data_IF_393851825306
#
_entry.id   IF_393851825306
#
_cell.length_a   1.000
_cell.length_b   1.000
_cell.length_c   1.000
_cell.angle_alpha   90.00
_cell.angle_beta   90.00
_cell.angle_gamma   90.00
#
_symmetry.space_group_name_H-M   'P 1'
#
loop_
_entity.id
_entity.type
_entity.pdbx_description
1 polymer ?
#
# COMPACT_ATOMS: atom_id res chain seq x y z
N UNK A 1 16.13 -5.41 15.78
CA UNK A 1 15.62 -5.22 14.00
C UNK A 1 15.05 -4.20 13.61
N UNK A 2 13.79 -4.28 14.37
CA UNK A 2 12.73 -3.27 14.19
C UNK A 2 12.90 -2.12 15.30
N UNK A 3 13.56 -2.01 16.73
CA UNK A 3 13.63 -1.22 17.31
C UNK A 3 15.05 -0.34 17.14
N UNK A 4 16.18 -0.74 16.10
CA UNK A 4 17.10 -0.16 15.23
C UNK A 4 16.51 0.95 14.31
N UNK A 5 15.33 0.09 13.62
CA UNK A 5 15.08 0.80 12.30
C UNK A 5 14.15 2.03 12.71
N UNK A 6 13.22 2.07 13.89
CA UNK A 6 12.70 2.83 14.70
C UNK A 6 14.29 3.99 15.02
N UNK A 7 14.80 3.78 15.97
CA UNK A 7 15.70 4.38 16.03
C UNK A 7 16.22 5.40 15.13
N UNK A 8 16.44 4.72 14.40
CA UNK A 8 16.91 5.35 12.81
C UNK A 8 16.12 6.09 12.13
N UNK A 9 14.98 6.15 11.97
CA UNK A 9 14.10 6.71 11.49
C UNK A 9 13.63 8.60 12.59
N UNK A 10 13.42 8.15 13.87
CA UNK A 10 13.74 9.10 14.64
C UNK A 10 14.59 10.11 15.04
N UNK A 11 15.52 9.74 14.74
CA UNK A 11 17.41 10.36 14.25
C UNK A 11 17.36 11.22 12.80
N UNK A 12 16.20 10.85 11.75
CA UNK A 12 16.54 11.33 10.62
C UNK A 12 15.44 12.85 10.78
N UNK A 13 16.79 13.81 10.30
CA UNK A 13 16.18 15.32 10.44
C UNK A 13 14.96 15.37 9.69
N UNK A 14 14.52 15.05 8.65
CA UNK A 14 13.14 15.61 7.54
C UNK A 14 11.98 14.38 7.98
N UNK A 15 11.90 13.69 9.04
CA UNK A 15 11.29 13.00 9.71
C UNK A 15 10.84 13.55 11.45
N UNK A 16 11.57 14.36 11.35
CA UNK A 16 11.60 15.42 12.43
C UNK A 16 10.81 16.33 12.36
N UNK A 17 11.06 17.08 11.24
CA UNK A 17 10.63 18.42 10.78
C UNK A 17 9.07 18.17 10.32
N UNK A 18 8.41 16.60 9.78
CA UNK A 18 7.26 16.32 9.65
C UNK A 18 6.32 16.36 10.65
N UNK A 19 7.09 16.43 12.23
CA UNK A 19 6.51 16.42 13.41
C UNK A 19 5.83 14.92 13.95
N UNK A 20 6.27 14.19 13.05
CA UNK A 20 5.36 12.61 13.13
C UNK A 20 5.65 11.86 14.53
N UNK A 21 4.73 11.28 14.89
CA UNK A 21 4.76 10.16 15.63
C UNK A 21 4.88 8.61 15.50
N UNK A 22 6.60 8.40 15.66
CA UNK A 22 6.59 6.95 15.57
C UNK A 22 6.96 5.71 16.08
N UNK A 23 6.10 5.17 16.71
CA UNK A 23 6.05 3.92 17.96
C UNK A 23 6.25 2.31 17.16
N UNK A 24 6.64 1.82 18.14
CA UNK A 24 6.82 0.29 17.15
C UNK A 24 5.57 -0.63 18.23
N UNK A 25 4.71 -0.80 17.20
CA UNK A 25 3.28 -1.77 17.42
C UNK A 25 3.88 -3.25 18.31
N UNK A 26 3.14 -3.94 19.01
CA UNK A 26 3.80 -4.71 19.76
C UNK A 26 3.65 -6.59 19.00
N UNK A 27 2.82 -5.95 17.50
CA UNK A 27 2.35 -7.18 16.86
C UNK A 27 1.85 -6.15 15.38
N UNK A 28 1.39 -7.20 14.47
CA UNK A 28 0.85 -6.81 13.36
C UNK A 28 -0.84 -6.58 13.35
N UNK A 29 -0.95 -7.25 14.12
CA UNK A 29 -3.04 -7.12 14.45
C UNK A 29 -3.08 -6.04 15.39
N UNK A 30 -2.17 -5.67 16.22
CA UNK A 30 -2.39 -4.34 17.15
C UNK A 30 -2.51 -3.34 15.69
N UNK A 31 -0.97 -3.27 15.09
CA UNK A 31 -1.22 -2.42 14.08
C UNK A 31 -2.13 -2.37 13.32
N UNK A 32 -2.79 -3.60 12.42
CA UNK A 32 -3.90 -3.05 11.09
C UNK A 32 -4.82 -2.95 12.19
N UNK A 33 -5.43 -3.21 13.17
CA UNK A 33 -6.80 -2.90 14.27
C UNK A 33 -6.90 -1.20 14.79
N UNK A 34 -5.58 -0.37 14.45
CA UNK A 34 -5.05 0.97 14.96
C UNK A 34 -4.92 1.57 13.59
N UNK A 35 -4.16 1.61 12.61
CA UNK A 35 -4.11 1.98 11.46
C UNK A 35 -5.37 2.00 10.94
N UNK A 36 -5.13 3.39 10.09
CA UNK A 36 -6.22 3.41 8.49
C UNK A 36 -5.30 3.63 6.84
N UNK A 37 -3.56 3.49 7.58
CA UNK A 37 -2.88 3.23 6.11
C UNK A 37 -1.82 2.17 6.80
N UNK A 38 -1.31 0.87 5.95
CA UNK A 38 -0.72 -0.28 6.26
C UNK A 38 0.46 -0.02 5.42
N UNK A 39 1.35 -0.16 5.32
CA UNK A 39 2.15 -0.47 4.17
C UNK A 39 3.23 -1.62 4.27
N UNK A 40 3.00 -2.68 3.47
CA UNK A 40 3.98 -4.14 3.79
C UNK A 40 5.33 -3.91 2.84
N UNK A 41 6.53 -4.36 3.34
CA UNK A 41 7.41 -4.30 2.14
C UNK A 41 8.41 -5.23 2.91
N UNK A 42 7.64 -6.60 3.09
CA UNK A 42 8.66 -7.81 3.50
C UNK A 42 9.11 -8.81 2.39
N UNK A 43 9.31 -9.83 2.76
CA UNK A 43 9.58 -10.93 1.85
C UNK A 43 8.86 -12.49 2.10
N UNK A 44 7.67 -12.10 3.20
CA UNK A 44 7.35 -13.16 3.56
C UNK A 44 6.30 -13.78 2.48
N UNK A 45 6.21 -15.25 3.23
CA UNK A 45 5.69 -16.41 1.89
C UNK A 45 4.14 -16.67 2.50
N UNK A 46 3.90 -16.39 3.90
CA UNK A 46 2.77 -16.31 4.58
C UNK A 46 2.40 -14.85 4.96
N UNK A 47 0.59 -15.01 4.91
CA UNK A 47 0.04 -14.18 5.08
C UNK A 47 0.21 -13.37 6.39
N UNK A 48 0.88 -11.46 6.68
CA UNK A 48 0.96 -11.09 7.58
C UNK A 48 -0.51 -10.20 8.40
N UNK A 49 -0.87 -9.50 7.25
CA UNK A 49 -1.90 -8.84 7.50
C UNK A 49 -3.02 -9.77 7.16
N UNK A 50 -4.32 -10.29 8.20
CA UNK A 50 -5.35 -10.92 8.33
C UNK A 50 -6.53 -9.69 7.78
N UNK A 51 -7.51 -10.86 6.93
CA UNK A 51 -8.68 -9.82 6.70
C UNK A 51 -9.43 -9.14 8.14
N UNK A 52 -9.75 -10.18 8.52
CA UNK A 52 -10.15 -10.04 10.28
C UNK A 52 -9.35 -8.61 10.99
N UNK A 53 -8.20 -8.40 10.79
CA UNK A 53 -7.99 -7.10 11.59
C UNK A 53 -7.75 -5.57 11.34
N UNK A 54 -8.65 -5.87 9.68
CA UNK A 54 -8.39 -4.67 9.05
C UNK A 54 -9.69 -3.99 8.94
N UNK A 55 -9.75 -2.53 9.93
CA UNK A 55 -11.20 -1.49 9.58
C UNK A 55 -11.39 -1.50 8.77
N UNK A 56 -12.60 -0.71 8.51
CA UNK A 56 -13.48 0.11 7.60
C UNK A 56 -12.41 1.25 7.25
N UNK A 57 -12.26 1.84 6.49
CA UNK A 57 -11.31 3.14 5.78
C UNK A 57 -9.58 2.97 5.61
N UNK A 58 -9.29 1.89 6.00
CA UNK A 58 -8.12 1.45 5.83
C UNK A 58 -7.47 1.14 4.23
N UNK A 59 -6.49 2.20 4.15
CA UNK A 59 -5.79 1.93 3.08
C UNK A 59 -4.41 1.01 3.02
N UNK A 60 -4.52 -0.08 2.35
CA UNK A 60 -3.56 -1.28 2.38
C UNK A 60 -1.89 -0.77 0.98
N UNK A 61 -0.86 -0.68 1.13
CA UNK A 61 0.10 -0.68 0.23
C UNK A 61 0.37 -1.99 0.14
N UNK A 62 0.65 -2.82 -0.56
CA UNK A 62 1.52 -3.75 -0.50
C UNK A 62 3.11 -3.59 -1.25
N UNK A 63 4.25 -3.77 -0.85
CA UNK A 63 5.37 -3.41 -1.99
C UNK A 63 5.75 -5.12 -1.72
N UNK A 64 5.83 -5.57 -3.22
CA UNK A 64 6.18 -6.99 -3.62
C UNK A 64 7.56 -6.64 -4.61
N UNK A 65 8.64 -7.66 -4.00
CA UNK A 65 9.35 -8.11 -4.82
C UNK A 65 9.30 -8.66 -5.29
N UNK A 66 9.80 -9.39 -7.23
CA UNK A 66 9.41 -10.37 -8.27
C UNK A 66 9.88 -11.78 -7.89
N UNK A 67 9.79 -12.14 -6.44
CA UNK A 67 9.82 -13.34 -6.17
C UNK A 67 8.60 -13.72 -5.68
N UNK A 68 8.42 -15.70 -6.94
CA UNK A 68 7.64 -16.65 -6.46
C UNK A 68 7.19 -17.00 -5.73
N UNK A 69 5.73 -16.55 -4.79
CA UNK A 69 5.48 -17.56 -3.73
C UNK A 69 5.18 -16.79 -2.01
N UNK A 70 5.33 -15.41 -2.64
CA UNK A 70 5.55 -14.53 -1.74
C UNK A 70 3.75 -14.25 -1.56
N UNK A 71 3.85 -13.80 0.01
CA UNK A 71 2.20 -13.50 0.37
C UNK A 71 2.56 -12.75 1.37
N UNK A 72 2.12 -11.72 1.51
CA UNK A 72 2.03 -10.39 2.73
C UNK A 72 0.43 -10.40 3.45
N UNK A 73 -0.56 -10.44 2.73
CA UNK A 73 -1.96 -10.23 2.74
C UNK A 73 -2.83 -11.28 2.81
N UNK A 74 -3.70 -11.99 3.13
CA UNK A 74 -4.66 -12.53 2.73
C UNK A 74 -5.45 -12.45 1.85
N UNK A 75 -5.34 -13.35 1.22
CA UNK A 75 -6.14 -13.75 -0.15
C UNK A 75 -7.74 -13.26 0.04
N UNK A 76 -8.68 -13.42 1.24
CA UNK A 76 -9.40 -12.90 1.86
C UNK A 76 -9.77 -11.41 2.38
N UNK A 77 -8.75 -11.00 2.25
CA UNK A 77 -8.69 -9.50 2.55
C UNK A 77 -8.58 -8.83 1.21
N UNK A 78 -8.04 -9.10 0.30
CA UNK A 78 -8.23 -8.40 -1.18
C UNK A 78 -9.79 -8.60 -1.43
N UNK A 79 -10.41 -9.98 -1.23
CA UNK A 79 -11.46 -10.37 -1.82
C UNK A 79 -12.89 -9.41 -0.78
N UNK A 80 -12.02 -9.01 0.33
CA UNK A 80 -12.81 -7.48 1.30
C UNK A 80 -12.89 -6.42 0.85
N UNK A 81 -11.74 -6.03 0.09
CA UNK A 81 -11.01 -4.86 -0.34
C UNK A 81 -12.60 -4.37 -1.07
N UNK A 82 -12.85 -2.63 -1.42
CA UNK A 82 -13.73 -2.53 -2.10
C UNK A 82 -13.15 -2.12 -3.21
N UNK A 83 -11.94 -1.88 -3.22
CA UNK A 83 -11.21 -1.49 -4.53
C UNK A 83 -9.42 -1.82 -4.40
N UNK A 84 -9.39 -2.76 -5.42
CA UNK A 84 -7.91 -3.17 -5.60
C UNK A 84 -7.10 -2.82 -6.47
N UNK A 85 -6.13 -2.34 -6.43
CA UNK A 85 -5.24 -1.47 -7.65
C UNK A 85 -3.93 -2.00 -8.12
N UNK A 86 -3.47 -2.40 -8.73
CA UNK A 86 -2.32 -3.00 -9.56
C UNK A 86 -1.64 -1.95 -10.41
N UNK A 87 -0.05 -2.18 -9.72
CA UNK A 87 1.26 -1.25 -10.82
C UNK A 87 0.75 -1.87 -12.03
N UNK A 88 0.64 -3.13 -12.17
CA UNK A 88 0.92 -4.00 -13.77
C UNK A 88 -0.39 -5.07 -13.14
N UNK A 89 -1.17 -5.08 -13.38
CA UNK A 89 -2.45 -6.50 -13.59
C UNK A 89 -1.79 -7.43 -14.23
N UNK A 90 -0.91 -8.11 -15.01
CA UNK A 90 -0.33 -9.39 -15.74
C UNK A 90 0.68 -9.56 -14.42
N UNK A 91 1.35 -8.73 -13.61
CA UNK A 91 2.94 -8.87 -13.21
C UNK A 91 2.22 -9.16 -11.61
N UNK A 92 1.26 -8.61 -11.27
CA UNK A 92 0.44 -8.97 -9.79
C UNK A 92 -0.51 -10.21 -10.12
N UNK A 93 -0.77 -10.49 -10.77
CA UNK A 93 -1.81 -11.66 -11.00
C UNK A 93 -1.05 -13.00 -11.18
N UNK A 94 0.29 -12.80 -11.94
CA UNK A 94 1.34 -13.64 -11.94
C UNK A 94 1.77 -14.21 -10.77
N UNK A 95 2.42 -13.24 -10.40
CA UNK A 95 3.26 -13.49 -8.86
C UNK A 95 3.18 -12.44 -7.58
N UNK A 96 2.23 -11.73 -7.72
CA UNK A 96 1.77 -10.21 -6.94
C UNK A 96 0.77 -10.87 -5.43
N UNK A 97 1.06 -9.93 -4.87
CA UNK A 97 -0.32 -10.18 -3.62
C UNK A 97 -1.59 -10.51 -4.66
N UNK A 98 -2.35 -10.13 -5.64
CA UNK A 98 -2.89 -10.25 -6.79
C UNK A 98 -3.40 -12.02 -7.36
N UNK A 99 -1.97 -12.80 -7.45
CA UNK A 99 -2.28 -13.99 -7.82
C UNK A 99 -2.78 -15.09 -6.72
N UNK A 100 -2.38 -14.78 -5.50
CA UNK A 100 -3.13 -16.10 -4.39
C UNK A 100 -4.69 -16.04 -4.62
N UNK A 101 -5.31 -14.26 -4.47
CA UNK A 101 -6.73 -13.73 -4.57
C UNK A 101 -7.71 -14.68 -5.75
N UNK A 102 -6.75 -13.92 -6.64
CA UNK A 102 -7.05 -14.63 -8.31
C UNK A 102 -7.26 -15.94 -8.37
N UNK A 103 -6.31 -16.92 -8.03
CA UNK A 103 -5.89 -18.03 -7.95
C UNK A 103 -7.36 -18.90 -7.43
N UNK A 104 -7.62 -18.46 -6.25
CA UNK A 104 -8.71 -19.09 -5.43
C UNK A 104 -10.20 -18.63 -5.39
N UNK A 105 -10.04 -17.64 -6.08
CA UNK A 105 -11.32 -16.65 -6.65
C UNK A 105 -11.91 -15.78 -5.73
N UNK A 106 -11.32 -15.55 -4.77
CA UNK A 106 -11.55 -14.36 -3.62
C UNK A 106 -11.47 -13.15 -4.55
N UNK A 107 -11.22 -13.08 -5.69
CA UNK A 107 -11.22 -11.15 -6.25
C UNK A 107 -11.10 -11.84 -8.05
N UNK A 108 -12.00 -11.33 -8.67
CA UNK A 108 -12.10 -11.56 -9.96
C UNK A 108 -10.98 -10.47 -10.73
N UNK A 109 -10.45 -10.83 -11.35
CA UNK A 109 -9.13 -10.43 -12.74
C UNK A 109 -9.70 -8.90 -13.23
N UNK A 110 -11.24 -9.22 -13.55
CA UNK A 110 -11.51 -7.98 -14.36
C UNK A 110 -11.91 -6.77 -13.36
N UNK A 111 -11.85 -6.74 -11.87
CA UNK A 111 -12.50 -6.00 -11.51
C UNK A 111 -11.09 -5.74 -10.59
N UNK A 112 -10.14 -5.82 -11.06
CA UNK A 112 -8.54 -4.92 -10.12
C UNK A 112 -8.02 -4.04 -11.50
N UNK A 113 -8.01 -2.57 -10.94
CA UNK A 113 -7.93 -1.54 -11.51
C UNK A 113 -6.03 -1.31 -12.10
N UNK A 114 -5.72 -0.83 -13.19
CA UNK A 114 -4.53 -0.48 -13.30
C UNK A 114 -4.09 1.05 -12.51
N UNK A 115 -3.38 1.06 -11.83
CA UNK A 115 -2.50 2.33 -10.94
C UNK A 115 -2.91 3.46 -11.90
N UNK A 116 -2.42 3.14 -12.88
CA UNK A 116 -2.44 4.27 -14.53
C UNK A 116 -3.61 4.98 -14.84
N UNK A 117 -4.43 4.22 -14.81
CA UNK A 117 -5.84 4.57 -15.22
C UNK A 117 -6.54 5.35 -13.59
N UNK A 118 -6.20 4.98 -12.95
CA UNK A 118 -6.56 5.84 -11.19
C UNK A 118 -6.16 6.84 -11.27
N UNK A 119 -4.66 7.01 -11.46
CA UNK A 119 -4.06 8.10 -12.04
C UNK A 119 -4.83 9.17 -13.28
N UNK A 120 -5.19 8.48 -14.13
CA UNK A 120 -5.79 9.37 -15.30
C UNK A 120 -6.87 9.75 -14.74
N UNK A 121 -7.33 8.83 -14.07
CA UNK A 121 -9.27 9.43 -13.61
C UNK A 121 -9.38 9.12 -11.98
N UNK A 122 -9.17 10.29 -11.21
CA UNK A 122 -9.27 9.56 -10.02
C UNK A 122 -10.28 9.52 -9.39
N UNK A 123 -11.49 9.42 -10.34
CA UNK A 123 -12.62 9.28 -9.83
C UNK A 123 -12.85 7.68 -9.66
N UNK A 124 -11.87 6.94 -10.37
CA UNK A 124 -11.87 5.27 -10.11
C UNK A 124 -11.02 4.88 -8.62
N UNK A 125 -10.77 6.01 -7.66
CA UNK A 125 -10.41 5.90 -6.80
C UNK A 125 -11.21 5.56 -5.54
N UNK A 126 -10.58 5.79 -4.58
CA UNK A 126 -11.54 5.86 -3.32
C UNK A 126 -12.96 6.15 -2.94
N UNK A 127 -13.85 6.04 -3.33
CA UNK A 127 -14.96 6.91 -3.37
C UNK A 127 -15.43 7.50 -2.18
N UNK A 128 -14.88 6.71 -0.82
CA UNK A 128 -15.41 7.03 0.62
C UNK A 128 -14.37 6.76 1.67
N UNK A 129 -15.31 7.35 3.01
CA UNK A 129 -13.34 7.28 3.84
C UNK A 129 -14.12 5.45 4.89
N UNK A 130 -14.80 4.78 4.12
CA UNK A 130 -15.48 3.74 4.74
C UNK A 130 -14.32 2.69 4.06
N UNK A 131 -14.14 2.90 2.57
CA UNK A 131 -14.10 1.64 1.62
C UNK A 131 -12.24 1.80 2.55
N UNK A 132 -12.25 -0.21 2.30
CA UNK A 132 -10.97 -0.79 2.32
C UNK A 132 -10.40 -0.28 0.43
N UNK A 133 -9.09 -0.01 0.77
CA UNK A 133 -8.57 0.01 -0.29
C UNK A 133 -7.27 -0.70 -0.64
N UNK A 134 -6.90 -1.41 -1.48
CA UNK A 134 -5.73 -2.46 -1.84
C UNK A 134 -5.10 -2.00 -2.96
N UNK A 135 -3.48 -1.48 -2.92
CA UNK A 135 -2.61 -1.12 -4.04
C UNK A 135 -1.48 -2.34 -3.97
N UNK A 136 -1.62 -2.86 -4.62
CA UNK A 136 -0.34 -4.34 -4.91
C UNK A 136 0.21 -3.89 -5.42
N UNK A 137 1.92 -3.34 -5.64
CA UNK A 137 2.83 -3.03 -5.99
C UNK A 137 4.26 -3.51 -6.54
N UNK A 138 4.03 -3.78 -7.32
CA UNK A 138 5.33 -5.42 -7.84
C UNK A 138 6.38 -4.56 -7.90
N UNK A 139 6.87 -2.97 -8.18
CA UNK A 139 8.00 -2.35 -7.94
C UNK A 139 8.28 -1.69 -9.11
N UNK A 140 6.96 -1.48 -10.26
CA UNK A 140 7.46 -0.56 -11.42
C UNK A 140 6.77 0.89 -10.99
N UNK A 141 5.84 0.73 -10.14
CA UNK A 141 4.67 2.08 -9.64
C UNK A 141 5.80 2.66 -8.45
N UNK A 142 6.18 1.94 -7.37
CA UNK A 142 7.37 2.98 -6.46
C UNK A 142 8.48 4.13 -6.96
N UNK A 143 9.00 3.39 -8.34
CA UNK A 143 10.13 4.64 -8.41
C UNK A 143 9.30 6.44 -8.91
N UNK A 144 8.43 5.70 -10.12
CA UNK A 144 7.31 7.02 -10.47
C UNK A 144 6.28 7.58 -9.55
N UNK A 145 5.84 7.08 -8.07
CA UNK A 145 4.93 7.56 -7.40
C UNK A 145 6.31 8.40 -6.39
N UNK A 146 7.11 8.23 -6.24
CA UNK A 146 8.22 9.07 -5.40
C UNK A 146 8.57 10.25 -6.15
N UNK A 147 8.91 10.10 -7.45
CA UNK A 147 8.91 11.38 -8.62
C UNK A 147 7.88 12.08 -8.61
N UNK A 148 7.07 11.59 -8.83
CA UNK A 148 5.90 12.28 -9.28
C UNK A 148 5.20 13.27 -7.74
N UNK A 149 5.44 12.49 -6.57
CA UNK A 149 5.04 13.26 -5.03
C UNK A 149 6.24 14.47 -5.06
N UNK A 150 7.47 14.35 -5.82
CA UNK A 150 8.67 15.33 -5.07
C UNK A 150 8.23 16.56 -6.65
N UNK A 151 7.68 16.13 -7.66
CA UNK A 151 7.61 17.14 -8.44
C UNK A 151 6.37 17.96 -8.34
N UNK A 152 5.39 17.39 -7.77
CA UNK A 152 3.58 17.84 -7.25
C UNK A 152 4.14 18.58 -5.78
N UNK A 153 4.96 18.82 -4.84
CA UNK A 153 5.13 19.24 -4.18
C UNK A 153 6.28 20.19 -4.28
N UNK A 154 6.86 20.62 -5.68
CA UNK A 154 7.85 21.64 -6.45
C UNK A 154 6.78 22.75 -7.04
N UNK A 155 5.58 22.37 -7.49
CA UNK A 155 4.78 23.17 -7.74
C UNK A 155 3.79 23.99 -6.80
N UNK A 156 3.71 24.11 -5.87
CA UNK A 156 3.06 24.87 -4.90
C UNK A 156 3.88 25.35 -4.08
N UNK A 157 4.96 26.19 -4.51
CA UNK A 157 6.01 26.58 -3.71
C UNK A 157 6.66 27.95 -4.75
N UNK A 158 5.88 28.57 -6.13
CA UNK A 158 6.45 29.48 -6.83
C UNK A 158 5.39 30.82 -7.13
N UNK A 159 4.67 30.94 -5.98
CA UNK A 159 3.87 32.18 -6.50
C UNK A 159 4.74 33.33 -6.37
N UNK A 160 5.20 34.30 -7.29
CA UNK A 160 5.57 35.29 -7.85
C UNK A 160 5.13 36.37 -6.79
N UNK A 161 5.30 36.81 -5.78
CA UNK A 161 4.51 38.37 -4.93
C UNK A 161 5.97 38.91 -4.73
N UNK A 162 5.86 40.19 -5.71
CA UNK A 162 6.72 41.44 -5.38
C UNK A 162 8.36 41.20 -5.75
#
# INVERSE_FOLDING_TARGET
KVEKTISDLRENPTIQDWGLQIEAAGSVDELASKCNLIVTTTSAKEALVLADHVQEGTHITAMGSDDHGKQELEAALLGKADLVVADSISQCVDHGECFHAVKDGSVDEESILELGNVIKEPMLGRSNDKEITVADLTGIAIQDIQIAKMASGTLIGGGCDS
#
